data_IF_680232109872
#
_entry.id   IF_680232109872
#
_cell.length_a   1.000
_cell.length_b   1.000
_cell.length_c   1.000
_cell.angle_alpha   90.00
_cell.angle_beta   90.00
_cell.angle_gamma   90.00
#
_symmetry.space_group_name_H-M   'P 1'
#
loop_
_entity.id
_entity.type
_entity.pdbx_description
1 polymer ?
#
# COMPACT_ATOMS: atom_id res chain seq x y z
N UNK A 1 -16.17 35.85 -4.25
CA UNK A 1 -17.08 34.45 -4.61
C UNK A 1 -16.35 33.93 -5.65
N UNK A 2 -16.34 34.71 -7.08
CA UNK A 2 -15.54 34.36 -7.88
C UNK A 2 -14.11 33.74 -7.93
N UNK A 3 -13.12 35.01 -7.88
CA UNK A 3 -11.63 34.56 -7.47
C UNK A 3 -11.12 33.46 -7.29
N UNK A 4 -11.94 32.92 -5.88
CA UNK A 4 -11.47 31.63 -4.89
C UNK A 4 -12.24 30.34 -5.68
N UNK A 5 -12.96 30.63 -7.20
CA UNK A 5 -13.59 29.55 -7.87
C UNK A 5 -12.39 29.28 -8.86
N UNK A 6 -12.17 30.10 -9.35
CA UNK A 6 -11.00 30.65 -10.57
C UNK A 6 -10.26 29.51 -10.36
N UNK A 7 -8.94 30.00 -8.82
CA UNK A 7 -7.83 29.22 -8.61
C UNK A 7 -8.00 28.21 -8.31
N UNK A 8 -9.34 27.51 -7.52
CA UNK A 8 -9.60 26.35 -7.15
C UNK A 8 -9.79 25.53 -8.69
N UNK A 9 -10.42 26.07 -9.65
CA UNK A 9 -10.43 25.61 -11.07
C UNK A 9 -9.15 24.94 -11.48
N UNK A 10 -8.16 26.07 -11.60
CA UNK A 10 -7.01 25.94 -12.14
C UNK A 10 -5.93 25.17 -11.11
N UNK A 11 -6.14 25.06 -9.96
CA UNK A 11 -5.72 23.77 -9.18
C UNK A 11 -5.36 22.61 -9.23
N UNK A 12 -7.21 22.11 -9.77
CA UNK A 12 -7.72 21.22 -10.36
C UNK A 12 -7.37 20.62 -11.69
N UNK A 13 -6.89 21.36 -11.85
CA UNK A 13 -7.06 21.46 -13.49
C UNK A 13 -4.87 20.90 -13.84
N UNK A 14 -3.99 21.09 -12.83
CA UNK A 14 -2.88 21.09 -12.93
C UNK A 14 -3.01 20.00 -12.63
N UNK A 15 -3.72 19.46 -11.47
CA UNK A 15 -3.47 18.14 -10.71
C UNK A 15 -4.31 16.96 -11.59
N UNK A 16 -5.39 17.09 -12.53
CA UNK A 16 -6.02 16.02 -12.93
C UNK A 16 -5.64 15.82 -14.42
N UNK A 17 -4.85 17.08 -14.90
CA UNK A 17 -4.90 17.10 -16.68
C UNK A 17 -4.38 15.91 -17.08
N UNK A 18 -3.52 15.70 -16.44
CA UNK A 18 -2.62 14.13 -16.75
C UNK A 18 -2.97 13.01 -17.09
N UNK A 19 -4.44 12.59 -16.46
CA UNK A 19 -5.08 10.75 -15.36
C UNK A 19 -5.95 10.41 -16.67
N UNK A 20 -6.37 11.34 -17.80
CA UNK A 20 -7.18 11.13 -19.24
C UNK A 20 -7.02 10.34 -19.86
N UNK A 21 -5.45 10.04 -20.20
CA UNK A 21 -4.73 9.59 -21.42
C UNK A 21 -4.20 7.97 -20.82
N UNK A 22 -4.31 8.22 -19.34
CA UNK A 22 -3.35 6.69 -19.31
C UNK A 22 -4.65 5.78 -19.30
N UNK A 23 -6.15 5.64 -19.29
CA UNK A 23 -7.06 4.78 -19.04
C UNK A 23 -7.97 4.75 -20.30
N UNK A 24 -7.30 4.98 -21.62
CA UNK A 24 -7.71 4.70 -22.76
C UNK A 24 -7.82 3.70 -23.67
N UNK A 25 -6.07 3.22 -23.35
CA UNK A 25 -5.46 2.10 -24.31
C UNK A 25 -5.33 0.93 -23.76
N UNK A 26 -5.97 0.71 -22.91
CA UNK A 26 -6.26 -0.74 -22.88
C UNK A 26 -7.96 -2.17 -22.86
N UNK A 27 -7.94 -1.92 -24.13
CA UNK A 27 -9.21 -2.18 -24.98
C UNK A 27 -8.43 -4.08 -25.10
N UNK A 28 -8.16 -4.67 -24.07
CA UNK A 28 -8.07 -6.18 -24.15
C UNK A 28 -8.98 -7.33 -24.34
N UNK A 29 -9.00 -7.35 -25.72
CA UNK A 29 -9.74 -8.28 -26.73
C UNK A 29 -9.56 -9.87 -26.63
N UNK A 30 -10.63 -11.01 -25.37
CA UNK A 30 -10.71 -12.18 -25.61
C UNK A 30 -10.42 -12.52 -26.99
N UNK A 31 -9.41 -13.37 -27.45
CA UNK A 31 -9.70 -14.25 -28.30
C UNK A 31 -10.34 -15.72 -27.90
N UNK A 32 -11.32 -16.21 -27.64
CA UNK A 32 -11.57 -17.54 -28.31
C UNK A 32 -10.75 -18.69 -29.01
N UNK A 33 -9.32 -19.53 -28.82
CA UNK A 33 -9.09 -20.31 -29.58
C UNK A 33 -9.45 -22.24 -29.32
N UNK A 34 -10.47 -22.20 -29.58
CA UNK A 34 -11.06 -23.76 -29.78
C UNK A 34 -10.10 -24.53 -30.51
N UNK A 35 -9.41 -25.71 -30.31
CA UNK A 35 -8.76 -26.81 -30.83
C UNK A 35 -9.00 -27.89 -30.21
N UNK A 36 -10.18 -28.50 -30.24
CA UNK A 36 -10.69 -29.88 -31.35
C UNK A 36 -9.33 -30.86 -31.18
N UNK A 37 -10.26 -32.23 -30.73
CA UNK A 37 -9.42 -33.91 -29.95
C UNK A 37 -10.00 -34.28 -31.33
N UNK A 38 -8.72 -35.22 -31.41
CA UNK A 38 -8.96 -36.40 -32.39
C UNK A 38 -8.05 -37.25 -32.19
N UNK A 39 -8.45 -38.66 -31.32
CA UNK A 39 -8.32 -40.09 -32.21
C UNK A 39 -6.50 -40.51 -31.87
N UNK A 40 -5.76 -41.07 -31.71
CA UNK A 40 -6.40 -43.02 -30.90
C UNK A 40 -5.65 -43.57 -30.77
N UNK A 41 -5.42 -44.66 -29.63
CA UNK A 41 -5.12 -45.98 -29.81
C UNK A 41 -3.59 -46.37 -29.31
N UNK A 42 -3.35 -46.95 -28.19
CA UNK A 42 -3.21 -48.12 -27.68
C UNK A 42 -1.38 -48.35 -27.70
N UNK A 43 -0.67 -48.62 -26.80
CA UNK A 43 -0.31 -50.31 -26.14
C UNK A 43 0.00 -49.91 -24.56
N UNK A 44 -0.54 -51.29 -23.98
CA UNK A 44 -0.07 -51.81 -22.49
C UNK A 44 1.31 -51.70 -22.41
N UNK A 45 1.53 -51.04 -20.77
CA UNK A 45 2.33 -52.08 -20.22
C UNK A 45 2.25 -51.48 -18.74
N UNK A 46 1.76 -52.20 -17.71
CA UNK A 46 1.55 -52.70 -16.17
C UNK A 46 2.87 -51.59 -15.74
N UNK A 47 2.85 -51.19 -14.56
CA UNK A 47 3.13 -51.04 -13.09
C UNK A 47 2.44 -49.89 -12.49
N UNK A 48 2.12 -50.46 -11.30
CA UNK A 48 2.44 -49.88 -9.66
C UNK A 48 0.74 -48.27 -9.27
N UNK A 49 0.19 -48.71 -8.77
CA UNK A 49 -0.57 -48.75 -7.48
C UNK A 49 -0.31 -47.27 -7.34
N UNK A 50 -0.84 -45.55 -7.37
CA UNK A 50 -1.79 -45.11 -6.25
C UNK A 50 -2.99 -44.22 -6.97
N UNK A 51 -3.89 -43.87 -6.24
CA UNK A 51 -5.21 -43.00 -6.70
C UNK A 51 -4.56 -41.57 -7.18
N UNK A 52 -3.80 -41.66 -8.19
CA UNK A 52 -4.19 -39.54 -9.05
C UNK A 52 -5.07 -39.38 -8.60
N UNK A 53 -5.37 -38.53 -7.60
CA UNK A 53 -6.49 -37.43 -7.15
C UNK A 53 -6.09 -36.35 -8.41
N UNK A 54 -7.20 -36.62 -9.18
CA UNK A 54 -7.28 -35.75 -10.34
C UNK A 54 -7.23 -33.86 -9.67
N UNK A 55 -6.62 -33.11 -9.85
CA UNK A 55 -6.03 -31.78 -9.49
C UNK A 55 -7.39 -31.03 -10.56
N UNK A 56 -8.01 -30.31 -9.95
CA UNK A 56 -8.79 -29.46 -10.18
C UNK A 56 -7.80 -28.30 -10.58
N UNK A 57 -7.89 -27.93 -11.90
CA UNK A 57 -7.31 -26.71 -12.16
C UNK A 57 -8.27 -25.43 -11.97
N UNK A 58 -8.19 -25.29 -10.49
CA UNK A 58 -8.42 -23.92 -10.30
C UNK A 58 -7.07 -22.95 -10.40
N UNK A 59 -7.47 -21.94 -11.57
CA UNK A 59 -6.92 -20.93 -12.30
C UNK A 59 -7.08 -19.90 -11.48
N UNK A 60 -7.24 -19.71 -10.05
CA UNK A 60 -7.86 -18.70 -9.23
C UNK A 60 -6.72 -19.14 -8.03
N UNK A 61 -5.93 -18.66 -7.97
CA UNK A 61 -5.08 -18.68 -6.29
C UNK A 61 -6.52 -18.15 -5.31
N UNK A 62 -6.41 -18.68 -4.64
CA UNK A 62 -7.16 -18.84 -2.46
C UNK A 62 -6.90 -17.62 -2.14
N UNK A 63 -7.29 -16.72 -1.41
CA UNK A 63 -6.84 -16.37 -0.42
C UNK A 63 -6.11 -16.65 0.51
N UNK A 64 -5.92 -18.13 0.82
CA UNK A 64 -5.12 -19.14 1.34
C UNK A 64 -4.04 -19.35 0.83
N UNK A 65 -3.87 -18.71 -0.90
CA UNK A 65 -2.24 -19.45 -1.44
C UNK A 65 -1.49 -18.17 -1.00
N UNK A 66 -1.89 -17.26 -0.23
CA UNK A 66 -1.38 -15.97 -0.24
C UNK A 66 -0.19 -16.28 1.21
N UNK A 67 0.96 -16.36 1.01
CA UNK A 67 1.83 -16.34 2.34
C UNK A 67 2.24 -15.42 3.26
N UNK A 68 1.51 -13.98 2.86
CA UNK A 68 0.93 -12.81 3.65
C UNK A 68 -0.03 -11.89 3.06
N UNK A 69 -1.29 -11.87 3.67
CA UNK A 69 -2.30 -11.16 3.08
C UNK A 69 -1.91 -9.11 3.94
N UNK A 70 -1.17 -9.23 4.45
CA UNK A 70 -0.29 -8.03 5.23
C UNK A 70 -0.41 -7.22 4.03
N UNK A 71 -0.21 -6.88 2.70
CA UNK A 71 0.09 -6.28 2.03
C UNK A 71 -0.94 -5.01 1.87
N UNK A 72 -2.06 -6.32 1.76
CA UNK A 72 -3.43 -5.33 1.39
C UNK A 72 -4.10 -4.69 2.18
N UNK A 73 -3.52 -5.22 3.74
CA UNK A 73 -4.75 -4.55 4.76
C UNK A 73 -4.00 -3.30 5.35
N UNK A 74 -2.26 -3.38 5.03
CA UNK A 74 -1.13 -2.30 5.42
C UNK A 74 -1.18 -1.02 4.45
N UNK A 75 -1.74 -1.33 3.21
CA UNK A 75 -1.53 -0.02 1.89
C UNK A 75 -3.15 0.20 1.91
N UNK A 76 -3.85 -0.15 1.94
CA UNK A 76 -5.41 0.35 2.10
C UNK A 76 -5.40 2.40 3.22
N UNK A 77 -5.38 1.31 4.21
CA UNK A 77 -4.88 2.78 5.30
C UNK A 77 -3.91 4.23 4.66
N UNK A 78 -3.08 4.18 3.67
CA UNK A 78 -1.67 4.83 3.74
C UNK A 78 -2.61 5.88 2.40
N UNK A 79 -3.20 4.95 1.46
CA UNK A 79 -4.05 6.05 0.61
C UNK A 79 -5.29 6.23 0.59
N UNK A 80 -6.15 5.92 1.82
CA UNK A 80 -6.82 6.65 2.38
C UNK A 80 -6.80 7.80 3.70
N UNK A 81 -5.62 7.60 3.93
CA UNK A 81 -5.03 8.95 4.69
C UNK A 81 -4.40 10.21 4.07
N UNK A 82 -3.95 9.22 2.87
CA UNK A 82 -3.28 10.44 1.84
C UNK A 82 -4.50 10.78 1.03
N UNK A 83 -5.81 10.58 0.73
CA UNK A 83 -6.31 10.97 0.15
C UNK A 83 -7.11 11.88 1.13
N UNK A 84 -7.31 11.54 2.12
CA UNK A 84 -8.52 12.52 3.23
C UNK A 84 -7.48 13.90 3.22
N UNK A 85 -5.99 13.90 3.39
CA UNK A 85 -5.39 15.31 3.59
C UNK A 85 -5.69 15.97 2.27
N UNK A 86 -5.44 14.98 1.45
CA UNK A 86 -6.28 15.99 -0.26
C UNK A 86 -7.25 16.52 -0.03
N UNK A 87 -8.51 16.13 0.55
CA UNK A 87 -10.02 16.31 0.01
C UNK A 87 -9.80 17.49 1.50
N UNK A 88 -8.95 17.43 2.69
CA UNK A 88 -8.81 18.50 3.50
C UNK A 88 -8.70 19.38 3.20
N UNK A 89 -7.42 19.25 2.26
CA UNK A 89 -6.81 20.73 1.66
C UNK A 89 -7.72 21.37 0.84
N UNK A 90 -8.51 20.28 -0.35
CA UNK A 90 -9.42 20.89 -0.77
C UNK A 90 -10.70 21.48 -0.15
N UNK A 91 -11.15 20.85 0.84
CA UNK A 91 -11.83 21.72 1.53
C UNK A 91 -11.92 22.92 2.14
N UNK A 92 -10.12 23.39 2.37
CA UNK A 92 -10.02 24.74 2.97
C UNK A 92 -10.41 25.61 1.95
N UNK A 93 -10.72 25.51 0.85
CA UNK A 93 -11.28 26.50 0.17
C UNK A 93 -12.96 26.16 -0.82
N UNK A 94 -13.41 24.47 -0.50
CA UNK A 94 -14.45 24.42 -1.13
C UNK A 94 -15.59 24.96 0.18
N UNK A 95 -15.13 24.37 1.16
CA UNK A 95 -15.73 24.27 2.59
C UNK A 95 -17.43 24.02 2.25
N UNK A 96 -17.57 22.57 1.62
CA UNK A 96 -18.92 22.11 1.53
C UNK A 96 -18.87 20.98 2.62
N UNK A 97 -20.40 21.11 3.24
CA UNK A 97 -20.50 20.06 4.60
C UNK A 97 -20.86 18.81 3.67
N UNK A 98 -20.94 18.54 2.54
CA UNK A 98 -20.63 17.65 2.07
C UNK A 98 -19.81 16.85 1.72
N UNK A 99 -18.69 17.36 1.93
CA UNK A 99 -17.44 17.13 1.76
C UNK A 99 -16.30 16.61 2.94
N UNK A 100 -17.19 17.55 4.32
CA UNK A 100 -16.89 17.10 5.69
C UNK A 100 -16.94 15.78 5.92
N UNK A 101 -18.20 15.31 5.76
CA UNK A 101 -18.81 13.64 5.99
C UNK A 101 -17.64 12.86 4.84
N UNK A 102 -17.29 12.95 3.79
CA UNK A 102 -16.62 12.36 2.74
C UNK A 102 -15.46 12.52 3.68
N UNK A 103 -14.60 13.25 3.95
CA UNK A 103 -13.13 13.31 4.78
C UNK A 103 -13.40 12.55 5.44
N UNK A 104 -14.46 12.39 6.97
CA UNK A 104 -14.49 12.26 8.05
C UNK A 104 -14.40 10.47 7.36
N UNK A 105 -15.45 10.30 6.99
CA UNK A 105 -15.45 8.46 6.57
C UNK A 105 -14.00 8.09 5.95
N UNK A 106 -13.16 8.85 5.07
CA UNK A 106 -12.09 8.39 4.48
C UNK A 106 -10.86 8.42 5.79
N UNK A 107 -10.67 9.51 6.03
CA UNK A 107 -9.70 9.50 7.62
C UNK A 107 -10.09 8.54 8.32
N UNK A 108 -11.29 7.63 8.93
CA UNK A 108 -12.26 7.40 9.56
C UNK A 108 -11.88 5.35 9.66
N UNK A 109 -12.29 5.27 8.16
CA UNK A 109 -11.80 3.88 7.44
C UNK A 109 -10.34 3.79 6.95
N UNK A 110 -9.57 5.06 6.92
CA UNK A 110 -7.92 5.30 7.41
C UNK A 110 -7.51 4.70 8.73
N UNK A 111 -8.02 5.51 9.88
CA UNK A 111 -7.66 4.90 11.27
C UNK A 111 -7.86 3.63 11.49
N UNK A 112 -9.12 3.19 11.06
CA UNK A 112 -9.63 1.73 11.38
C UNK A 112 -8.43 1.16 11.03
N UNK A 113 -8.38 1.15 9.63
CA UNK A 113 -7.65 0.21 8.87
C UNK A 113 -6.03 0.24 9.65
N UNK A 114 -5.66 1.56 9.68
CA UNK A 114 -4.04 1.29 10.43
C UNK A 114 -4.26 0.81 11.69
N UNK A 115 -5.09 0.96 12.47
CA UNK A 115 -5.29 0.28 13.78
C UNK A 115 -5.65 -1.12 13.78
N UNK A 116 -6.42 -1.87 13.01
CA UNK A 116 -5.84 -2.95 12.25
C UNK A 116 -5.18 -3.84 11.67
N UNK A 117 -4.02 -3.26 10.95
CA UNK A 117 -2.74 -3.06 10.59
C UNK A 117 -1.96 -3.46 12.02
N UNK A 118 -1.92 -2.52 12.58
CA UNK A 118 -0.90 -2.63 13.81
C UNK A 118 -0.95 -3.45 14.83
N UNK A 119 -2.63 -4.00 14.55
CA UNK A 119 -2.71 -5.51 16.12
C UNK A 119 -2.70 -6.07 15.55
N UNK A 120 -3.24 -6.71 14.45
CA UNK A 120 -3.54 -8.01 14.13
C UNK A 120 -2.49 -8.83 13.24
N UNK A 121 -1.18 -8.04 12.54
CA UNK A 121 -0.46 -8.51 12.24
C UNK A 121 1.03 -8.31 12.24
N UNK A 122 1.53 -9.17 13.27
CA UNK A 122 2.87 -8.72 13.87
C UNK A 122 3.82 -9.68 12.93
N UNK A 123 4.80 -9.22 12.91
CA UNK A 123 6.07 -9.90 12.09
C UNK A 123 6.83 -10.63 13.41
N UNK A 124 7.09 -12.14 13.02
CA UNK A 124 7.91 -12.31 13.82
C UNK A 124 9.33 -11.96 13.17
N UNK A 125 10.07 -11.30 14.16
CA UNK A 125 11.47 -10.57 13.59
C UNK A 125 12.41 -10.91 14.98
N UNK A 126 12.64 -12.32 14.71
CA UNK A 126 13.58 -12.80 15.59
C UNK A 126 14.95 -12.97 14.59
N UNK A 127 16.28 -12.38 15.17
CA UNK A 127 17.33 -12.80 14.31
C UNK A 127 18.04 -11.34 13.00
N UNK A 128 17.07 -10.20 13.59
CA UNK A 128 17.73 -9.46 12.38
C UNK A 128 18.54 -8.74 12.86
N UNK A 129 19.52 -8.38 12.14
CA UNK A 129 20.71 -7.22 12.04
C UNK A 129 20.36 -6.29 12.63
N UNK A 130 21.22 -5.69 13.58
CA UNK A 130 21.24 -4.16 14.50
C UNK A 130 20.72 -3.15 13.53
N UNK A 131 20.95 -2.98 11.98
CA UNK A 131 20.60 -2.47 11.25
C UNK A 131 19.49 -2.79 10.31
N UNK A 132 18.79 -3.81 10.62
CA UNK A 132 17.68 -3.85 10.33
C UNK A 132 16.17 -3.72 11.41
N UNK A 133 16.99 -3.75 12.54
CA UNK A 133 16.33 -3.42 13.90
C UNK A 133 16.00 -1.99 14.18
N UNK A 134 17.11 -1.25 13.79
CA UNK A 134 17.07 0.54 13.73
C UNK A 134 15.67 1.07 13.00
N UNK A 135 15.80 0.57 11.67
CA UNK A 135 14.81 0.67 10.46
C UNK A 135 13.53 0.08 11.08
N UNK A 136 13.46 -1.00 11.39
CA UNK A 136 11.78 -1.40 11.86
C UNK A 136 11.49 -0.50 13.20
N UNK A 137 12.60 -0.21 14.04
CA UNK A 137 12.02 0.98 15.13
C UNK A 137 11.41 2.07 14.65
N UNK A 138 12.40 3.01 13.23
CA UNK A 138 11.70 4.05 12.99
C UNK A 138 10.24 3.49 12.38
N UNK A 139 9.83 2.77 11.31
CA UNK A 139 8.84 2.32 10.79
C UNK A 139 7.68 2.31 11.88
N UNK A 140 8.23 1.56 12.59
CA UNK A 140 6.78 1.14 14.01
C UNK A 140 6.91 2.48 14.64
N UNK A 141 7.83 3.27 14.74
CA UNK A 141 7.40 4.56 15.71
C UNK A 141 6.54 5.93 14.71
N UNK A 142 7.12 5.53 13.17
CA UNK A 142 5.70 6.48 12.23
C UNK A 142 4.21 6.04 11.62
N UNK A 143 4.30 4.48 12.14
CA UNK A 143 3.01 3.99 12.03
C UNK A 143 2.30 4.37 13.47
N UNK A 144 2.80 4.49 14.64
CA UNK A 144 1.81 4.89 16.17
C UNK A 144 1.67 6.25 15.85
N UNK A 145 2.98 7.20 15.00
CA UNK A 145 2.47 8.61 14.78
C UNK A 145 1.64 8.99 14.02
N UNK A 146 1.33 7.83 13.14
CA UNK A 146 0.21 7.64 12.02
C UNK A 146 -0.95 7.50 12.46
N UNK A 147 -1.24 6.31 13.42
CA UNK A 147 -2.31 6.13 14.38
C UNK A 147 -2.85 7.16 15.27
N UNK A 148 -1.89 7.84 15.92
CA UNK A 148 -2.42 8.33 16.94
C UNK A 148 -2.81 9.66 16.49
N UNK A 149 -2.10 10.61 15.25
CA UNK A 149 -2.57 11.53 14.44
C UNK A 149 -3.64 11.60 13.39
N UNK A 150 -3.71 10.25 12.94
CA UNK A 150 -5.31 9.58 12.05
C UNK A 150 -6.32 9.97 13.04
N UNK A 151 -6.47 8.90 14.24
CA UNK A 151 -7.15 9.21 15.79
C UNK A 151 -7.99 10.80 15.75
N UNK A 152 -6.73 11.44 16.05
CA UNK A 152 -6.71 12.91 16.53
C UNK A 152 -7.82 13.84 15.38
N UNK A 153 -7.22 13.56 14.45
CA UNK A 153 -7.73 14.25 12.78
C UNK A 153 -9.21 14.03 12.56
N UNK A 154 -9.55 12.53 12.70
CA UNK A 154 -10.95 11.93 12.74
C UNK A 154 -11.90 12.79 13.73
N UNK A 155 -11.26 12.73 14.98
CA UNK A 155 -12.06 13.13 16.06
C UNK A 155 -12.17 14.59 16.25
N UNK A 156 -10.63 15.43 15.79
CA UNK A 156 -11.45 16.56 15.39
C UNK A 156 -12.13 17.23 13.70
N UNK A 157 -12.29 16.25 13.49
CA UNK A 157 -13.07 16.12 12.29
C UNK A 157 -14.54 16.26 12.67
N UNK A 158 -14.81 15.35 13.58
CA UNK A 158 -16.09 15.17 13.86
C UNK A 158 -16.76 16.69 15.09
N UNK A 159 -15.41 17.14 15.66
CA UNK A 159 -16.08 18.26 16.28
C UNK A 159 -15.83 19.18 15.48
N UNK A 160 -15.61 19.81 13.79
CA UNK A 160 -15.56 20.43 12.94
C UNK A 160 -17.26 20.49 12.58
N UNK A 161 -17.45 19.30 12.63
CA UNK A 161 -18.99 18.87 11.77
C UNK A 161 -20.35 19.19 13.04
N UNK A 162 -20.14 19.18 14.05
CA UNK A 162 -20.90 19.13 14.75
C UNK A 162 -20.92 20.38 15.69
N UNK A 163 -19.68 21.26 15.74
CA UNK A 163 -19.71 22.49 16.62
C UNK A 163 -19.16 23.74 15.98
N UNK A 164 -17.90 23.70 15.50
CA UNK A 164 -17.87 24.70 14.69
C UNK A 164 -18.05 24.78 13.07
N UNK A 165 -18.66 23.89 12.47
CA UNK A 165 -19.46 24.59 11.19
C UNK A 165 -18.73 25.00 10.05
N UNK A 166 -17.84 24.39 9.85
CA UNK A 166 -17.07 25.05 8.56
C UNK A 166 -15.96 26.53 9.11
N UNK A 167 -15.72 26.41 10.14
CA UNK A 167 -14.94 27.71 10.30
C UNK A 167 -13.62 27.45 9.95
N UNK A 168 -13.04 28.75 9.27
CA UNK A 168 -11.91 28.31 8.21
C UNK A 168 -10.37 28.28 9.26
N UNK A 169 -10.60 28.97 10.24
CA UNK A 169 -9.54 28.69 11.31
C UNK A 169 -9.45 27.07 11.49
N UNK A 170 -10.53 26.76 12.25
CA UNK A 170 -10.52 25.46 12.50
C UNK A 170 -10.30 24.32 11.98
N UNK A 171 -10.73 24.18 10.27
CA UNK A 171 -10.42 23.47 9.66
C UNK A 171 -8.84 22.98 8.92
N UNK A 172 -7.76 24.51 9.16
CA UNK A 172 -6.72 24.61 9.17
C UNK A 172 -6.36 23.81 9.95
N UNK A 173 -6.33 23.93 11.60
CA UNK A 173 -6.14 23.02 12.23
C UNK A 173 -6.45 21.69 12.12
N UNK A 174 -7.28 21.45 11.60
CA UNK A 174 -8.15 20.06 11.36
C UNK A 174 -6.74 19.70 10.06
N UNK A 175 -6.65 20.49 9.18
CA UNK A 175 -5.97 20.20 7.85
C UNK A 175 -4.13 20.01 8.73
N UNK A 176 -3.61 20.50 9.23
CA UNK A 176 -2.00 20.31 9.95
C UNK A 176 -2.00 19.03 10.67
N UNK A 177 -2.82 18.92 11.36
CA UNK A 177 -3.15 17.41 12.05
C UNK A 177 -3.30 16.27 11.53
N UNK A 178 -4.08 16.28 10.23
CA UNK A 178 -4.23 15.24 9.03
C UNK A 178 -2.98 15.41 7.70
N UNK A 179 -2.64 16.55 7.64
CA UNK A 179 -0.88 16.75 6.91
C UNK A 179 -0.10 15.91 7.53
N UNK A 180 0.38 16.50 9.15
CA UNK A 180 1.14 14.73 9.99
C UNK A 180 0.78 13.66 9.61
N UNK A 181 -0.35 13.26 9.86
CA UNK A 181 -0.77 11.97 9.81
C UNK A 181 -0.10 11.14 8.57
N UNK A 182 -0.58 12.24 7.23
CA UNK A 182 -0.04 12.05 5.79
C UNK A 182 1.52 11.46 5.81
N UNK A 183 1.86 12.66 6.13
CA UNK A 183 3.83 12.42 6.25
C UNK A 183 4.03 11.29 7.45
N UNK A 184 3.54 11.05 8.31
CA UNK A 184 3.95 10.23 9.25
C UNK A 184 3.50 8.76 8.31
N UNK A 185 2.54 8.22 7.58
CA UNK A 185 2.27 7.20 7.03
C UNK A 185 2.69 7.05 6.15
N UNK A 186 3.54 7.89 5.06
CA UNK A 186 4.48 7.72 4.09
C UNK A 186 5.77 7.61 4.38
N UNK A 187 6.34 8.04 5.37
CA UNK A 187 7.74 7.88 6.17
C UNK A 187 7.43 6.59 6.79
N UNK A 188 6.64 5.85 7.42
CA UNK A 188 6.14 4.22 7.95
C UNK A 188 6.50 3.90 6.44
N UNK A 189 5.99 3.97 5.07
CA UNK A 189 5.72 2.77 4.03
C UNK A 189 6.76 2.94 3.24
N UNK A 190 7.94 4.13 3.91
CA UNK A 190 9.16 4.55 3.07
C UNK A 190 10.03 3.22 4.04
N UNK A 191 10.02 3.40 5.18
CA UNK A 191 10.70 2.84 5.75
C UNK A 191 10.25 0.99 5.80
N UNK A 192 8.90 0.89 5.58
CA UNK A 192 8.37 -0.49 4.95
C UNK A 192 9.46 -0.89 3.57
N UNK A 193 9.52 -0.23 3.04
CA UNK A 193 9.83 -0.63 1.84
C UNK A 193 11.32 -1.12 2.08
N UNK A 194 12.39 0.12 2.55
CA UNK A 194 13.58 -0.29 2.94
C UNK A 194 13.58 -2.14 3.60
N UNK A 195 12.80 -2.14 4.72
CA UNK A 195 12.93 -3.07 5.34
C UNK A 195 12.99 -4.67 4.21
N UNK A 196 11.64 -4.27 3.57
CA UNK A 196 11.47 -5.45 2.41
C UNK A 196 12.70 -5.62 1.57
N UNK A 197 13.36 -4.31 0.69
CA UNK A 197 13.94 -4.51 -0.27
C UNK A 197 15.61 -4.05 -0.11
N UNK A 198 15.66 -3.89 0.78
CA UNK A 198 17.17 -3.48 1.85
C UNK A 198 18.06 -4.21 2.78
N UNK A 199 16.87 -4.92 3.72
CA UNK A 199 17.41 -5.47 4.78
C UNK A 199 17.30 -6.72 4.69
N UNK A 200 16.16 -7.09 3.74
CA UNK A 200 15.77 -8.54 3.41
C UNK A 200 14.76 -9.09 4.31
N UNK A 201 13.64 -8.05 5.05
CA UNK A 201 13.04 -8.19 6.01
C UNK A 201 11.52 -8.69 5.78
N UNK A 202 10.88 -9.75 5.07
CA UNK A 202 9.67 -10.13 4.05
C UNK A 202 9.49 -11.31 3.91
N UNK A 203 8.57 -11.44 3.18
CA UNK A 203 8.07 -12.90 2.58
C UNK A 203 8.80 -13.34 1.57
N UNK A 204 9.34 -12.14 0.29
CA UNK A 204 10.57 -11.87 -0.90
C UNK A 204 12.20 -11.37 -0.05
N UNK A 205 12.27 -11.88 1.61
CA UNK A 205 13.22 -11.29 1.99
C UNK A 205 14.28 -12.37 2.35
N UNK A 206 15.04 -13.53 1.58
CA UNK A 206 15.39 -14.32 1.12
C UNK A 206 16.90 -14.01 0.70
N UNK A 207 17.76 -13.22 1.12
CA UNK A 207 18.85 -12.63 0.79
C UNK A 207 18.56 -11.80 -0.27
N UNK A 208 18.92 -10.49 0.10
CA UNK A 208 19.81 -9.33 -1.14
C UNK A 208 21.15 -9.62 -1.02
N UNK A 209 21.18 -10.80 -2.13
CA UNK A 209 23.09 -10.60 -2.90
C UNK A 209 23.83 -9.33 -2.64
N UNK A 210 25.01 -9.48 -2.00
CA UNK A 210 26.15 -8.70 -2.10
C UNK A 210 26.16 -8.64 -3.76
N UNK A 211 25.55 -7.70 -4.45
CA UNK A 211 26.11 -7.26 -5.98
C UNK A 211 27.42 -6.07 -5.59
N UNK A 212 27.90 -6.49 -4.28
CA UNK A 212 29.67 -5.58 -4.17
C UNK A 212 30.13 -6.41 -3.85
N UNK A 213 30.82 -7.02 -4.71
CA UNK A 213 32.56 -7.44 -4.61
C UNK A 213 32.98 -7.58 -5.77
N UNK A 214 33.53 -6.45 -6.00
CA UNK A 214 34.88 -6.00 -6.87
C UNK A 214 35.77 -6.96 -7.23
N UNK A 215 35.59 -6.73 -8.75
CA UNK A 215 36.70 -7.53 -9.30
C UNK A 215 38.26 -7.03 -8.96
N UNK A 216 39.41 -7.62 -8.04
CA UNK A 216 40.25 -7.56 -7.94
C UNK A 216 40.86 -8.98 -7.77
N UNK A 217 41.76 -9.02 -8.92
CA UNK A 217 43.13 -8.83 -9.89
C UNK A 217 43.97 -9.10 -8.75
N UNK A 218 44.99 -9.95 -9.61
CA UNK A 218 46.54 -10.49 -9.19
C UNK A 218 46.85 -11.24 -7.98
N UNK A 219 47.59 -11.99 -7.84
CA UNK A 219 48.55 -13.27 -9.03
C UNK A 219 49.05 -14.03 -7.78
N UNK A 220 49.16 -15.35 -8.51
CA UNK A 220 50.62 -16.31 -8.07
C UNK A 220 50.62 -17.29 -6.97
N UNK A 221 50.82 -18.59 -6.77
CA UNK A 221 51.75 -19.07 -7.24
C UNK A 221 51.71 -20.57 -7.30
N UNK A 222 52.66 -21.26 -8.32
CA UNK A 222 52.80 -22.74 -8.47
C UNK A 222 54.15 -23.02 -7.55
N UNK A 223 53.71 -24.66 -7.10
CA UNK A 223 54.94 -25.63 -7.03
C UNK A 223 55.19 -25.55 -5.85
N UNK A 224 54.62 -27.03 -5.49
CA UNK A 224 55.65 -27.87 -4.81
C UNK A 224 55.66 -29.52 -5.21
#
# INVERSE_FOLDING_TARGET
MKSKKIIFTVLMLALFGGFSTVFADSNFIVSETKTDIKDEKSLSIFETSSPISVSQDHTEAGLDDFPNLHPLVVHFPIVLLLLAVLLQLIQLFVLNRTLDWVILLTVGFGFIGAYVAGTLVHPHTEGLTETAKKVLELHDKYADWTLWASALAALLKIVSLFWYKLKRGFEIGVFVVMAFAGYSVAQAGHYGSQLVHIEGVGPQGKYLGNENEEGHGESDEHSH
#
